data_IF_969431300242
#
_entry.id   IF_969431300242
#
_cell.length_a   1.000
_cell.length_b   1.000
_cell.length_c   1.000
_cell.angle_alpha   90.00
_cell.angle_beta   90.00
_cell.angle_gamma   90.00
#
_symmetry.space_group_name_H-M   'P 1'
#
loop_
_entity.id
_entity.type
_entity.pdbx_description
1 polymer ?
#
# COMPACT_ATOMS: atom_id res chain seq x y z
N UNK A 1 2.61 17.19 -1.73
CA UNK A 1 1.38 15.86 -1.03
C UNK A 1 0.25 16.54 -1.12
N UNK A 2 -0.64 15.76 -1.94
CA UNK A 2 -1.66 16.22 -2.22
C UNK A 2 -2.68 15.57 -1.25
N UNK A 3 -3.87 15.89 -0.47
CA UNK A 3 -5.03 15.45 0.27
C UNK A 3 -6.08 15.64 -0.52
N UNK A 4 -6.94 14.46 0.01
CA UNK A 4 -8.37 13.85 -1.70
C UNK A 4 -9.11 13.53 -0.54
N UNK A 5 -9.93 14.17 0.23
CA UNK A 5 -10.89 14.18 0.93
C UNK A 5 -12.55 13.84 0.03
N UNK A 6 -13.19 12.45 0.06
CA UNK A 6 -14.27 11.91 -0.88
C UNK A 6 -15.29 11.20 0.46
N UNK A 7 -16.69 11.36 0.29
CA UNK A 7 -17.63 10.55 0.92
C UNK A 7 -17.43 9.02 1.23
N UNK A 8 -16.45 8.26 0.25
CA UNK A 8 -17.14 7.02 0.92
C UNK A 8 -16.09 6.31 0.21
N UNK A 9 -15.80 4.80 1.25
CA UNK A 9 -14.69 4.40 0.80
C UNK A 9 -14.45 3.80 -0.96
N UNK A 10 -15.89 3.84 -1.39
CA UNK A 10 -15.90 3.58 -3.22
C UNK A 10 -15.04 4.32 -3.47
N UNK A 11 -15.28 5.79 -3.41
CA UNK A 11 -15.12 7.13 -4.07
C UNK A 11 -13.38 6.73 -4.55
N UNK A 12 -13.10 6.74 -2.93
CA UNK A 12 -11.32 6.66 -2.52
C UNK A 12 -10.88 6.03 -3.65
N UNK A 13 -11.26 4.65 -3.84
CA UNK A 13 -11.07 3.34 -4.57
C UNK A 13 -11.34 3.94 -6.14
N UNK A 14 -12.45 4.20 -6.45
CA UNK A 14 -12.44 4.96 -7.70
C UNK A 14 -11.31 6.03 -8.58
N UNK A 15 -11.13 6.79 -7.57
CA UNK A 15 -9.91 7.93 -7.98
C UNK A 15 -8.65 6.87 -8.39
N UNK A 16 -8.46 6.12 -7.19
CA UNK A 16 -6.69 5.47 -7.26
C UNK A 16 -6.91 5.03 -8.31
N UNK A 17 -8.25 4.06 -8.83
CA UNK A 17 -8.54 3.05 -10.38
C UNK A 17 -8.08 4.05 -10.68
N UNK A 18 -8.74 4.96 -11.16
CA UNK A 18 -7.97 5.87 -12.46
C UNK A 18 -7.14 6.44 -12.70
N UNK A 19 -6.47 7.11 -11.83
CA UNK A 19 -4.94 6.96 -11.25
C UNK A 19 -4.42 6.04 -12.07
N UNK A 20 -4.31 4.98 -11.70
CA UNK A 20 -3.68 3.73 -11.83
C UNK A 20 -4.01 3.34 -13.62
N UNK A 21 -5.15 3.54 -14.11
CA UNK A 21 -5.84 3.14 -15.33
C UNK A 21 -5.13 4.58 -16.25
N UNK A 22 -5.37 5.54 -16.21
CA UNK A 22 -4.64 6.69 -16.96
C UNK A 22 -2.90 6.51 -17.13
N UNK A 23 -1.97 5.89 -15.83
CA UNK A 23 -1.20 5.29 -16.15
C UNK A 23 -0.52 4.57 -16.65
N UNK A 24 -1.87 3.05 -17.08
CA UNK A 24 -0.96 2.25 -17.40
C UNK A 24 -1.58 2.80 -19.25
N UNK A 25 -2.88 3.10 -19.48
CA UNK A 25 -2.35 3.61 -20.88
C UNK A 25 -1.66 4.45 -21.22
N UNK A 26 -1.36 5.08 -20.30
CA UNK A 26 0.13 5.83 -20.93
C UNK A 26 1.72 4.99 -20.73
N UNK A 27 1.78 4.02 -19.88
CA UNK A 27 2.61 2.84 -19.64
C UNK A 27 2.19 2.05 -19.76
N UNK A 28 2.03 1.14 -20.75
CA UNK A 28 1.91 -0.52 -20.63
C UNK A 28 2.82 -1.41 -20.15
N UNK A 29 4.00 -0.77 -19.79
CA UNK A 29 4.79 -1.73 -18.89
C UNK A 29 4.67 -1.30 -17.46
N UNK A 30 3.43 -0.69 -17.13
CA UNK A 30 3.65 -0.18 -15.62
C UNK A 30 4.31 -0.97 -14.68
N UNK A 31 5.06 -0.21 -13.60
CA UNK A 31 5.35 -1.07 -11.95
C UNK A 31 4.72 -0.96 -10.96
N UNK A 32 3.91 -1.86 -10.68
CA UNK A 32 2.96 -1.16 -9.40
C UNK A 32 3.63 -1.78 -8.37
N UNK A 33 3.63 -0.71 -6.80
CA UNK A 33 3.55 -1.91 -5.28
C UNK A 33 2.36 -1.49 -5.34
N UNK A 34 1.61 -2.74 -4.42
CA UNK A 34 0.81 -2.99 -4.51
C UNK A 34 0.54 -3.83 -2.66
N UNK A 35 -0.76 -3.61 -1.96
CA UNK A 35 -0.69 -3.29 -0.03
C UNK A 35 -1.73 -4.55 -0.65
N UNK A 36 -1.86 -5.17 0.94
CA UNK A 36 -2.54 -6.11 1.52
C UNK A 36 -3.32 -5.32 1.89
N UNK A 37 -4.99 -6.12 2.90
CA UNK A 37 -5.67 -5.37 3.97
C UNK A 37 -6.93 -4.85 3.28
N UNK A 38 -8.32 -4.64 4.20
CA UNK A 38 -9.42 -4.26 3.73
C UNK A 38 -9.65 -3.24 2.48
N UNK A 39 -8.76 -1.81 2.98
CA UNK A 39 -8.85 -0.94 2.31
C UNK A 39 -8.91 -1.08 0.42
N UNK A 40 -7.50 -1.50 -0.08
CA UNK A 40 -7.56 -1.93 -1.15
C UNK A 40 -8.06 -2.59 -1.70
N UNK A 41 -9.40 -3.40 -1.33
CA UNK A 41 -9.77 -4.59 -1.86
C UNK A 41 -11.31 -3.89 -3.36
N UNK A 42 -11.40 -2.34 -2.43
CA UNK A 42 -12.68 -2.15 -3.79
C UNK A 42 -11.70 -1.50 -4.43
N UNK A 43 -10.28 -0.74 -4.78
CA UNK A 43 -9.52 -0.66 -5.60
C UNK A 43 -9.30 -1.57 -6.75
N UNK A 44 -9.03 -2.81 -6.32
CA UNK A 44 -8.94 -4.12 -6.64
C UNK A 44 -9.93 -4.70 -7.63
N UNK A 45 -11.14 -4.47 -6.95
CA UNK A 45 -12.53 -4.69 -7.50
C UNK A 45 -12.96 -4.18 -8.99
N UNK A 46 -12.70 -2.38 -8.26
CA UNK A 46 -12.82 -1.90 -9.70
C UNK A 46 -11.55 -1.93 -10.90
N UNK A 47 -10.58 -2.02 -10.30
CA UNK A 47 -9.69 -2.73 -11.88
C UNK A 47 -9.50 -3.76 -12.35
N UNK A 48 -10.36 -4.71 -11.45
CA UNK A 48 -10.84 -5.95 -12.70
C UNK A 48 -12.13 -5.97 -13.43
N UNK A 49 -12.85 -5.28 -12.87
CA UNK A 49 -14.02 -4.62 -13.49
C UNK A 49 -13.79 -4.19 -14.98
N UNK A 50 -12.61 -3.08 -14.81
CA UNK A 50 -12.31 -2.49 -15.82
C UNK A 50 -11.60 -3.07 -16.86
N UNK A 51 -10.65 -4.49 -16.15
CA UNK A 51 -10.27 -5.31 -17.05
C UNK A 51 -10.94 -5.89 -18.13
N UNK A 52 -12.34 -6.90 -17.24
CA UNK A 52 -13.68 -7.42 -17.81
C UNK A 52 -13.76 -6.41 -18.62
N UNK A 53 -14.34 -5.58 -18.86
CA UNK A 53 -14.85 -4.30 -19.53
C UNK A 53 -14.01 -4.19 -20.83
N UNK A 54 -12.59 -5.34 -20.85
CA UNK A 54 -11.81 -4.60 -21.71
C UNK A 54 -11.35 -2.88 -21.83
N UNK A 55 -11.40 -2.45 -20.82
CA UNK A 55 -10.85 -1.41 -20.93
C UNK A 55 -9.64 -0.83 -20.13
N UNK A 56 -8.38 -2.18 -19.51
CA UNK A 56 -7.66 -1.90 -19.25
C UNK A 56 -6.51 -3.37 -19.59
N UNK A 57 -5.97 -3.66 -20.18
CA UNK A 57 -4.38 -4.66 -20.37
C UNK A 57 -3.49 -4.40 -19.35
N UNK A 58 -3.60 -5.75 -18.54
CA UNK A 58 -2.42 -5.98 -17.44
C UNK A 58 -1.02 -6.96 -18.10
N UNK A 59 -0.95 -7.38 -19.16
CA UNK A 59 -0.64 -8.20 -19.83
C UNK A 59 1.03 -7.74 -19.89
N UNK A 60 1.47 -6.72 -19.58
CA UNK A 60 3.10 -6.51 -19.33
C UNK A 60 3.18 -5.65 -18.05
N UNK A 61 2.28 -5.90 -17.06
CA UNK A 61 2.50 -5.03 -15.91
C UNK A 61 3.53 -5.97 -14.93
N UNK A 62 4.01 -5.40 -14.16
CA UNK A 62 4.53 -5.79 -13.05
C UNK A 62 4.62 -5.09 -11.54
N UNK A 63 4.28 -6.18 -10.56
CA UNK A 63 3.87 -6.09 -9.19
C UNK A 63 4.82 -6.39 -8.32
N UNK A 64 5.08 -5.16 -7.37
CA UNK A 64 5.74 -6.00 -5.43
C UNK A 64 4.87 -5.45 -4.75
N UNK A 65 4.26 -6.41 -3.80
CA UNK A 65 3.77 -6.45 -2.86
C UNK A 65 4.46 -6.27 -1.89
N UNK A 66 4.22 -5.01 -0.61
CA UNK A 66 4.90 -3.93 0.48
C UNK A 66 5.48 -6.05 1.00
N UNK A 67 5.07 -6.60 1.83
CA UNK A 67 5.58 -7.47 2.53
C UNK A 67 4.85 -8.86 2.81
N UNK A 68 5.10 -9.87 3.38
CA UNK A 68 4.55 -11.34 3.41
C UNK A 68 5.02 -11.52 4.81
N UNK A 69 3.91 -12.68 5.41
CA UNK A 69 4.78 -12.97 6.59
C UNK A 69 5.77 -14.17 6.54
N UNK A 70 6.10 -14.30 7.59
CA UNK A 70 7.18 -14.90 7.39
C UNK A 70 7.23 -16.24 8.20
N UNK A 71 7.19 -17.23 7.54
CA UNK A 71 6.71 -18.69 7.90
C UNK A 71 5.41 -19.02 7.72
N UNK A 72 4.77 -18.13 7.06
CA UNK A 72 3.39 -18.92 6.78
C UNK A 72 3.71 -19.37 5.27
N UNK A 73 2.91 -21.13 4.56
CA UNK A 73 2.96 -21.47 3.60
C UNK A 73 2.42 -20.81 2.33
N UNK A 74 2.39 -20.27 1.04
CA UNK A 74 2.17 -19.48 0.54
C UNK A 74 0.30 -19.73 0.09
N UNK A 75 0.13 -20.67 0.08
CA UNK A 75 -0.98 -21.12 0.22
C UNK A 75 -2.37 -21.32 1.33
N UNK A 76 -1.70 -20.91 2.22
CA UNK A 76 -2.21 -20.33 3.16
C UNK A 76 -3.57 -19.55 3.15
N UNK A 77 -4.38 -19.67 3.86
CA UNK A 77 -6.02 -18.80 3.63
C UNK A 77 -5.44 -17.41 3.79
N UNK A 78 -4.58 -17.19 4.90
CA UNK A 78 -3.74 -15.87 5.21
C UNK A 78 -2.51 -15.33 5.15
N UNK A 79 -1.96 -15.93 4.01
CA UNK A 79 -0.86 -15.40 3.11
C UNK A 79 -1.20 -14.49 2.46
N UNK A 80 -0.31 -13.19 2.14
CA UNK A 80 -0.74 -12.52 0.88
C UNK A 80 -0.67 -12.49 -0.45
N UNK A 81 -0.07 -13.95 -0.51
CA UNK A 81 -0.08 -14.51 -1.47
C UNK A 81 -1.45 -14.91 -2.13
N UNK A 82 -2.22 -15.82 -1.06
CA UNK A 82 -3.41 -16.35 -1.50
C UNK A 82 -4.45 -15.04 -1.59
N UNK A 83 -4.51 -13.56 -0.49
CA UNK A 83 -5.00 -12.68 -0.47
C UNK A 83 -4.97 -11.88 -2.42
N UNK A 84 -3.89 -11.77 -2.71
CA UNK A 84 -3.54 -11.20 -3.98
C UNK A 84 -4.39 -12.35 -4.94
N UNK A 85 -4.01 -13.36 -5.11
CA UNK A 85 -4.48 -14.39 -5.98
C UNK A 85 -6.35 -14.12 -6.35
N UNK A 86 -6.80 -14.21 -4.43
CA UNK A 86 -7.98 -13.97 -4.40
C UNK A 86 -8.52 -12.64 -5.27
N UNK A 87 -8.11 -11.50 -4.61
CA UNK A 87 -8.63 -10.40 -5.05
C UNK A 87 -8.23 -9.85 -6.03
N UNK A 88 -7.36 -9.91 -6.66
CA UNK A 88 -6.19 -9.68 -7.79
C UNK A 88 -6.10 -10.10 -9.34
N UNK A 89 -5.06 -10.60 -8.96
CA UNK A 89 -4.35 -11.63 -9.91
C UNK A 89 -4.93 -12.66 -10.62
N UNK A 90 -5.58 -13.73 -10.21
CA UNK A 90 -6.64 -14.77 -10.44
C UNK A 90 -8.01 -13.83 -11.77
N UNK A 91 -7.46 -12.66 -11.97
CA UNK A 91 -8.87 -12.05 -12.25
C UNK A 91 -8.53 -11.48 -13.10
N UNK A 92 -7.22 -10.78 -13.69
CA UNK A 92 -6.29 -10.00 -14.81
C UNK A 92 -5.48 -10.74 -15.12
N UNK A 93 -4.77 -10.08 -16.31
CA UNK A 93 -3.57 -11.13 -16.99
C UNK A 93 -2.07 -10.85 -16.72
N UNK A 94 -2.09 -9.98 -15.66
CA UNK A 94 -0.70 -10.05 -15.08
C UNK A 94 0.33 -11.56 -15.07
N UNK A 95 1.33 -11.60 -16.11
CA UNK A 95 2.21 -13.09 -15.96
C UNK A 95 2.46 -13.46 -14.71
N UNK A 96 2.38 -14.56 -14.20
CA UNK A 96 3.06 -14.89 -12.69
C UNK A 96 4.21 -14.74 -12.47
N UNK A 97 5.66 -14.57 -13.70
CA UNK A 97 6.45 -13.89 -13.77
C UNK A 97 6.57 -12.64 -13.07
N UNK A 98 5.80 -12.03 -13.32
CA UNK A 98 5.64 -10.77 -12.91
C UNK A 98 5.24 -9.76 -11.74
N UNK A 99 4.34 -11.51 -11.38
CA UNK A 99 3.80 -11.26 -9.66
C UNK A 99 5.00 -11.26 -8.57
N UNK A 100 5.34 -10.39 -7.99
CA UNK A 100 6.51 -10.25 -6.97
C UNK A 100 6.08 -9.79 -5.44
N UNK A 101 5.84 -10.93 -4.47
CA UNK A 101 5.20 -11.25 -3.60
C UNK A 101 6.35 -11.85 -2.89
N UNK A 102 6.83 -10.90 -1.56
CA UNK A 102 7.80 -11.44 -0.82
C UNK A 102 7.70 -12.79 -0.31
N UNK A 103 8.23 -13.63 -0.12
CA UNK A 103 8.08 -15.57 -0.05
C UNK A 103 8.95 -15.60 1.31
N UNK A 104 8.29 -16.64 1.88
CA UNK A 104 8.77 -16.98 3.09
C UNK A 104 10.35 -17.95 2.69
N UNK A 105 11.44 -17.06 2.79
CA UNK A 105 12.32 -17.15 3.05
C UNK A 105 13.09 -18.16 3.88
N UNK A 106 13.51 -19.14 3.94
CA UNK A 106 14.26 -20.16 4.75
C UNK A 106 15.95 -19.89 4.23
N UNK A 107 16.56 -19.17 5.31
CA UNK A 107 17.88 -18.97 5.73
C UNK A 107 18.27 -17.87 5.52
N UNK A 108 19.15 -17.56 4.74
CA UNK A 108 19.65 -15.84 3.93
C UNK A 108 18.54 -14.63 3.78
N UNK A 109 17.84 -14.27 4.82
CA UNK A 109 16.89 -13.22 4.74
C UNK A 109 17.58 -11.90 4.33
N UNK A 110 18.93 -11.68 4.77
CA UNK A 110 19.74 -10.22 3.67
C UNK A 110 19.99 -10.35 2.36
N UNK A 111 20.50 -11.41 1.86
CA UNK A 111 20.64 -11.91 0.30
C UNK A 111 19.35 -11.99 -0.11
N UNK A 112 18.04 -12.17 0.39
CA UNK A 112 16.70 -12.45 0.05
C UNK A 112 16.15 -10.85 -0.12
N UNK A 113 16.85 -10.02 0.79
CA UNK A 113 15.69 -8.69 0.58
C UNK A 113 16.05 -7.86 -0.57
N UNK A 114 18.34 -8.69 -0.44
CA UNK A 114 18.78 -7.55 -1.68
C UNK A 114 18.64 -8.17 -2.80
N UNK A 115 17.66 -9.31 -2.84
CA UNK A 115 17.34 -9.47 -4.37
C UNK A 115 16.18 -9.00 -5.12
N UNK A 116 15.25 -8.87 -3.43
CA UNK A 116 14.28 -8.25 -3.85
C UNK A 116 14.15 -6.67 -4.15
N UNK A 117 14.96 -5.97 -3.48
CA UNK A 117 15.58 -4.63 -4.00
C UNK A 117 16.08 -4.77 -5.39
N UNK A 118 16.70 -5.39 -5.55
CA UNK A 118 17.92 -5.17 -7.14
C UNK A 118 16.47 -5.76 -7.64
N UNK A 119 15.25 -6.64 -7.90
CA UNK A 119 14.30 -6.84 -9.31
C UNK A 119 13.40 -5.42 -9.16
N UNK A 120 13.26 -4.88 -7.95
CA UNK A 120 12.68 -3.36 -8.21
C UNK A 120 13.33 -2.45 -9.15
N UNK A 121 14.88 -2.46 -8.72
CA UNK A 121 15.62 -1.76 -9.50
C UNK A 121 15.99 -2.06 -11.00
N UNK A 122 15.88 -3.77 -11.24
CA UNK A 122 16.11 -3.68 -12.67
C UNK A 122 15.16 -3.39 -13.81
N UNK A 123 13.60 -3.46 -12.88
CA UNK A 123 12.42 -3.30 -13.24
C UNK A 123 12.09 -1.54 -13.86
N UNK A 124 12.93 -1.01 -13.11
CA UNK A 124 13.04 0.48 -14.00
C UNK A 124 12.43 1.43 -12.55
N UNK A 125 12.48 0.71 -11.13
CA UNK A 125 11.87 1.31 -9.88
C UNK A 125 10.47 1.20 -10.31
N UNK A 126 9.35 1.51 -8.69
CA UNK A 126 7.96 1.41 -8.64
C UNK A 126 7.34 2.62 -9.58
N UNK A 127 6.45 2.83 -10.72
CA UNK A 127 5.59 3.88 -10.91
C UNK A 127 4.92 4.42 -9.78
N UNK A 128 3.79 3.63 -9.61
CA UNK A 128 2.63 4.01 -8.53
C UNK A 128 3.01 2.92 -7.18
N UNK A 129 3.19 2.99 -5.73
CA UNK A 129 2.87 2.80 -4.97
C UNK A 129 1.86 2.73 -4.25
N UNK A 130 0.73 2.12 -4.08
CA UNK A 130 -0.69 1.92 -3.28
C UNK A 130 0.10 1.57 -1.68
N UNK A 131 -0.76 1.95 -0.87
CA UNK A 131 -0.30 2.00 0.71
C UNK A 131 -1.62 2.24 1.53
N UNK A 132 -1.82 1.25 2.29
CA UNK A 132 -2.65 1.77 3.36
C UNK A 132 -1.96 2.28 5.00
N UNK A 133 -2.64 2.78 5.86
CA UNK A 133 -1.96 3.12 6.59
C UNK A 133 -2.38 2.29 7.85
N UNK A 134 -1.67 1.92 9.39
CA UNK A 134 -2.15 1.55 10.65
C UNK A 134 -2.76 2.48 11.27
N UNK A 135 -3.33 2.15 12.23
CA UNK A 135 -3.71 3.08 13.41
C UNK A 135 -2.86 4.07 14.32
N UNK A 136 -1.45 3.45 14.09
CA UNK A 136 -0.53 3.95 14.84
C UNK A 136 0.48 4.64 13.89
N UNK A 137 0.04 4.72 12.54
CA UNK A 137 0.58 5.47 11.80
C UNK A 137 1.77 4.79 10.58
N UNK A 138 2.26 3.01 10.74
CA UNK A 138 3.01 2.63 10.03
C UNK A 138 2.23 2.72 8.89
N UNK A 139 3.43 2.60 7.90
CA UNK A 139 3.06 1.70 6.45
C UNK A 139 3.37 0.31 6.48
N UNK A 140 2.74 -0.49 5.29
CA UNK A 140 3.42 -1.86 5.14
C UNK A 140 3.62 -2.25 6.80
N UNK A 141 4.63 -2.84 7.10
CA UNK A 141 5.15 -3.29 8.84
C UNK A 141 6.38 -2.47 9.07
N UNK A 142 6.53 -1.49 8.70
CA UNK A 142 6.94 -0.40 8.86
C UNK A 142 6.39 0.31 10.19
N UNK A 143 6.81 -0.10 11.51
CA UNK A 143 6.05 0.10 12.88
C UNK A 143 7.01 1.23 13.52
N UNK A 144 6.29 1.54 14.44
CA UNK A 144 7.17 2.71 15.37
C UNK A 144 8.20 2.71 15.22
N UNK A 145 9.36 3.64 15.29
CA UNK A 145 10.78 3.75 15.48
C UNK A 145 11.50 3.07 13.99
N UNK A 146 10.34 2.43 13.05
CA UNK A 146 11.48 2.26 11.67
C UNK A 146 12.08 3.35 11.23
N UNK A 147 13.41 3.16 10.82
CA UNK A 147 14.19 4.29 9.84
C UNK A 147 13.34 4.22 8.82
N UNK A 148 13.48 5.98 8.69
CA UNK A 148 12.65 6.39 7.31
C UNK A 148 13.77 6.16 6.30
N UNK A 149 15.01 5.72 6.17
CA UNK A 149 15.74 5.35 4.88
C UNK A 149 15.63 3.72 4.86
N UNK A 150 14.81 3.25 6.48
CA UNK A 150 15.06 1.71 5.95
C UNK A 150 14.87 1.18 4.53
N UNK A 151 15.34 0.05 4.06
CA UNK A 151 15.30 -0.98 3.09
C UNK A 151 14.29 -2.06 3.32
N UNK A 152 13.66 -3.05 2.10
CA UNK A 152 13.02 -4.09 2.80
C UNK A 152 14.17 -4.85 3.39
N UNK A 153 13.16 -5.66 4.70
CA UNK A 153 14.36 -6.54 5.96
C UNK A 153 13.18 -7.71 6.29
N UNK A 154 13.36 -8.37 7.31
CA UNK A 154 12.85 -8.93 7.87
C UNK A 154 12.60 -8.00 9.38
N UNK A 155 11.34 -7.77 9.95
CA UNK A 155 10.83 -6.81 10.59
C UNK A 155 9.69 -8.20 11.99
N UNK A 156 10.05 -7.55 13.24
CA UNK A 156 9.39 -8.38 14.52
C UNK A 156 7.88 -7.69 14.33
N UNK A 157 7.08 -8.09 14.52
CA UNK A 157 5.52 -7.45 14.48
C UNK A 157 5.08 -6.86 15.94
N UNK A 158 4.56 -5.71 15.70
CA UNK A 158 4.09 -5.27 17.06
C UNK A 158 2.90 -6.00 17.69
N UNK A 159 2.54 -5.71 18.72
CA UNK A 159 1.78 -6.09 19.83
C UNK A 159 0.17 -5.78 19.50
N UNK A 160 0.30 -4.87 19.34
CA UNK A 160 -0.72 -3.79 18.55
C UNK A 160 -1.17 -4.38 16.88
N UNK A 161 -0.54 -5.18 16.27
CA UNK A 161 -0.13 -5.41 14.85
C UNK A 161 -0.71 -6.67 15.37
N UNK A 162 -0.38 -7.18 16.16
CA UNK A 162 -0.52 -8.91 16.46
C UNK A 162 -2.06 -9.27 16.60
N UNK A 163 -2.07 -8.09 17.51
CA UNK A 163 -3.89 -8.16 18.18
C UNK A 163 -4.87 -7.95 16.55
N UNK A 164 -4.66 -6.38 15.83
CA UNK A 164 -5.17 -6.24 14.59
C UNK A 164 -5.57 -7.07 13.79
N UNK A 165 -4.18 -7.80 13.44
CA UNK A 165 -4.42 -9.10 12.21
C UNK A 165 -4.44 -10.28 13.13
N UNK A 166 -5.36 -10.84 14.60
CA UNK A 166 -5.69 -11.49 14.94
C UNK A 166 -7.30 -12.07 14.15
N UNK A 167 -7.86 -11.15 14.34
CA UNK A 167 -9.04 -10.98 13.61
C UNK A 167 -8.92 -11.79 12.35
N UNK A 168 -8.05 -11.84 11.83
CA UNK A 168 -7.71 -13.04 10.12
C UNK A 168 -7.27 -14.28 10.61
N UNK A 169 -7.14 -14.93 11.81
CA UNK A 169 -6.48 -15.79 12.43
C UNK A 169 -7.30 -16.48 13.14
N UNK A 170 -8.87 -16.25 13.20
CA UNK A 170 -9.83 -16.98 13.78
C UNK A 170 -10.21 -16.19 15.49
N UNK A 171 -9.71 -14.82 15.37
CA UNK A 171 -8.90 -14.03 16.41
C UNK A 171 -8.47 -15.20 17.59
N UNK A 172 -6.97 -16.09 16.92
CA UNK A 172 -6.07 -16.31 17.72
C UNK A 172 -4.99 -15.56 17.67
N UNK A 173 -4.43 -14.73 18.51
CA UNK A 173 -3.47 -14.15 18.31
C UNK A 173 -2.19 -15.24 17.99
N UNK A 174 -1.78 -16.50 18.96
CA UNK A 174 -1.19 -17.15 18.73
C UNK A 174 -0.65 -18.05 17.13
N UNK A 175 -1.76 -17.55 16.46
CA UNK A 175 -1.53 -18.19 15.26
C UNK A 175 -0.90 -17.04 13.79
N UNK A 176 -0.78 -15.82 14.25
CA UNK A 176 -0.35 -14.89 13.67
C UNK A 176 1.49 -14.74 13.88
N UNK A 177 1.71 -15.40 12.72
CA UNK A 177 2.90 -14.81 12.58
C UNK A 177 3.77 -13.67 13.36
N UNK A 178 4.73 -14.10 13.64
CA UNK A 178 5.41 -12.77 15.10
C UNK A 178 6.29 -12.03 14.04
N UNK A 179 6.49 -12.56 12.96
CA UNK A 179 7.73 -11.79 12.32
C UNK A 179 7.50 -11.41 10.83
N UNK A 180 7.69 -10.77 9.39
CA UNK A 180 7.34 -10.66 8.40
C UNK A 180 8.42 -10.18 7.77
N UNK A 181 8.66 -10.20 5.88
CA UNK A 181 9.33 -9.37 5.58
C UNK A 181 8.69 -8.02 4.88
N UNK A 182 9.07 -6.69 5.11
CA UNK A 182 8.64 -5.85 4.45
C UNK A 182 9.81 -5.15 3.70
N UNK A 183 9.20 -4.27 2.60
CA UNK A 183 9.60 -3.13 1.83
C UNK A 183 9.82 -1.85 3.06
N UNK A 184 10.99 -1.36 2.79
CA UNK A 184 11.45 -0.37 3.95
C UNK A 184 10.91 1.17 3.68
N UNK A 185 10.76 1.53 4.55
CA UNK A 185 10.55 3.37 4.02
C UNK A 185 11.09 3.78 2.94
N UNK A 186 12.41 3.94 2.76
CA UNK A 186 13.46 4.40 2.15
C UNK A 186 13.26 3.78 0.75
N UNK A 187 12.63 2.23 0.66
CA UNK A 187 11.95 1.81 -0.52
C UNK A 187 10.91 2.22 -1.29
N UNK A 188 9.92 2.73 -0.33
CA UNK A 188 8.51 2.88 -0.30
C UNK A 188 8.96 4.43 -1.05
N UNK A 189 9.40 5.37 -0.20
CA UNK A 189 9.71 6.72 -0.51
C UNK A 189 10.88 6.74 -2.42
N UNK A 190 10.87 5.80 -2.85
CA UNK A 190 11.64 5.44 -4.42
C UNK A 190 10.34 5.10 -5.49
N UNK A 191 9.58 5.19 -5.32
CA UNK A 191 8.09 5.19 -6.03
C UNK A 191 8.49 6.39 -7.03
N UNK A 192 7.94 6.47 -7.84
CA UNK A 192 7.72 7.55 -9.00
C UNK A 192 6.74 8.45 -8.14
N UNK A 193 5.33 7.33 -7.76
CA UNK A 193 3.94 8.53 -6.86
C UNK A 193 3.86 7.03 -5.79
N UNK A 194 3.36 7.86 -4.98
CA UNK A 194 3.12 7.34 -3.82
C UNK A 194 1.21 7.41 -3.93
N UNK A 195 0.47 6.55 -3.46
CA UNK A 195 -1.23 6.86 -3.03
C UNK A 195 -1.61 5.75 -1.81
N UNK A 196 -2.04 6.67 -0.67
CA UNK A 196 -2.39 6.28 0.37
C UNK A 196 -3.63 6.53 0.55
N UNK A 197 -4.39 5.16 1.07
CA UNK A 197 -5.62 5.07 0.99
C UNK A 197 -5.56 4.72 2.47
N UNK A 198 -6.95 5.59 3.01
CA UNK A 198 -7.65 5.21 4.71
C UNK A 198 -8.88 5.67 4.76
N UNK A 199 -9.86 4.75 5.24
CA UNK A 199 -11.29 4.98 5.31
C UNK A 199 -11.92 4.54 6.24
N UNK A 200 -12.43 5.23 7.38
CA UNK A 200 -13.23 4.94 8.57
C UNK A 200 -12.25 5.62 9.90
N UNK A 201 -13.30 5.90 10.97
CA UNK A 201 -12.91 7.06 11.74
C UNK A 201 -11.44 6.34 12.64
N UNK A 202 -11.18 4.72 12.36
CA UNK A 202 -9.86 4.26 13.38
C UNK A 202 -9.02 4.66 13.22
N UNK A 203 -8.75 5.60 11.60
CA UNK A 203 -7.92 5.86 11.09
C UNK A 203 -7.64 7.24 11.03
N UNK A 204 -8.40 7.87 11.97
CA UNK A 204 -8.51 9.95 11.43
C UNK A 204 -6.76 10.21 12.35
N UNK A 205 -6.83 9.53 13.73
CA UNK A 205 -5.65 10.39 14.48
C UNK A 205 -4.22 9.71 13.89
N UNK A 206 -4.20 9.00 12.82
CA UNK A 206 -3.13 8.32 12.06
C UNK A 206 -2.30 9.18 10.98
N UNK A 207 -3.99 9.50 10.07
CA UNK A 207 -3.91 10.52 8.96
C UNK A 207 -3.35 11.87 9.94
N UNK A 208 -4.19 12.40 10.65
CA UNK A 208 -3.64 13.97 11.33
C UNK A 208 -2.72 14.07 11.36
N UNK A 209 -2.13 12.53 12.25
CA UNK A 209 -0.24 13.01 12.62
C UNK A 209 0.94 12.62 11.39
N UNK A 210 0.38 11.82 10.02
CA UNK A 210 0.75 11.62 8.97
C UNK A 210 0.80 12.88 8.18
N UNK A 211 -0.29 13.58 8.17
CA UNK A 211 -0.20 14.40 7.20
C UNK A 211 0.28 16.01 8.02
N UNK A 212 -0.55 16.70 9.15
CA UNK A 212 -0.43 17.46 9.84
C UNK A 212 0.61 17.60 10.88
N UNK A 213 0.92 16.72 11.47
CA UNK A 213 1.91 16.35 12.27
C UNK A 213 3.93 16.16 12.02
N UNK A 214 4.27 16.18 12.73
CA UNK A 214 6.04 15.96 12.47
C UNK A 214 6.29 15.47 11.49
N UNK A 215 7.39 15.23 10.93
CA UNK A 215 8.04 14.06 10.25
C UNK A 215 8.63 13.31 11.82
N UNK A 216 8.55 12.20 11.29
CA UNK A 216 8.94 11.53 12.52
C UNK A 216 8.89 9.79 12.31
N UNK A 217 9.85 8.93 12.88
CA UNK A 217 10.30 7.61 13.23
C UNK A 217 8.62 7.26 13.75
N UNK A 218 8.21 7.83 14.74
CA UNK A 218 7.17 7.51 15.46
C UNK A 218 6.27 7.01 14.79
N UNK A 219 5.88 8.01 13.75
CA UNK A 219 4.79 7.88 12.71
C UNK A 219 5.32 7.63 11.29
N UNK A 220 5.34 6.13 10.56
CA UNK A 220 6.29 6.20 9.52
C UNK A 220 5.85 7.12 8.51
N UNK A 221 4.11 6.73 8.70
CA UNK A 221 3.98 7.57 7.13
C UNK A 221 3.79 8.89 7.21
N UNK A 222 4.40 9.69 7.93
CA UNK A 222 4.87 11.17 7.95
C UNK A 222 5.93 11.11 7.05
N UNK A 223 6.71 10.12 6.85
CA UNK A 223 7.69 10.44 5.85
C UNK A 223 7.13 10.87 3.91
N UNK A 224 5.62 10.37 3.71
CA UNK A 224 5.16 10.90 2.39
C UNK A 224 5.28 12.46 2.72
N UNK A 225 5.12 13.53 3.77
CA UNK A 225 5.09 14.90 3.45
C UNK A 225 6.66 15.13 2.52
N UNK A 226 7.93 14.25 2.64
CA UNK A 226 8.81 14.80 2.03
C UNK A 226 9.15 13.88 0.56
N UNK A 227 8.04 13.05 0.14
CA UNK A 227 7.67 12.58 -1.63
C UNK A 227 7.03 13.87 -2.42
N UNK A 228 7.89 13.81 -3.33
CA UNK A 228 7.50 15.06 -4.31
C UNK A 228 6.17 14.54 -4.81
N UNK A 229 5.19 13.27 -5.27
CA UNK A 229 4.28 12.82 -5.68
C UNK A 229 3.78 12.44 -4.68
N UNK A 230 3.18 12.72 -4.08
CA UNK A 230 2.13 11.82 -3.27
C UNK A 230 0.44 12.14 -2.82
N UNK A 231 -0.49 11.62 -3.41
CA UNK A 231 -1.70 11.26 -3.00
C UNK A 231 -2.07 10.64 -1.80
N UNK A 232 -2.82 11.53 -0.72
CA UNK A 232 -3.61 10.80 0.35
C UNK A 232 -5.28 10.99 -0.31
N UNK A 233 -5.58 9.77 0.05
CA UNK A 233 -7.40 9.70 -0.45
C UNK A 233 -7.87 8.97 0.45
N UNK A 234 -8.74 9.71 0.99
CA UNK A 234 -9.17 9.27 2.33
C UNK A 234 -10.90 9.57 2.48
N UNK A 235 -11.70 8.88 3.46
CA UNK A 235 -12.86 9.13 3.40
C UNK A 235 -12.94 10.45 4.69
N UNK A 236 -14.25 10.90 4.78
CA UNK A 236 -14.71 12.25 5.77
C UNK A 236 -14.33 11.80 7.10
N UNK A 237 -14.83 10.05 7.36
CA UNK A 237 -14.48 9.92 8.93
C UNK A 237 -12.60 9.81 9.05
N UNK A 238 -12.16 9.06 8.11
CA UNK A 238 -10.70 9.34 8.21
C UNK A 238 -9.86 10.87 8.47
N UNK A 239 -10.50 11.32 7.70
CA UNK A 239 -10.39 12.83 8.05
C UNK A 239 -10.86 13.84 8.92
N UNK A 240 -11.77 13.29 9.83
CA UNK A 240 -12.19 13.98 11.33
C UNK A 240 -11.22 14.75 11.84
N UNK A 241 -9.94 14.41 12.00
CA UNK A 241 -8.91 15.04 13.04
C UNK A 241 -8.39 16.13 12.37
N UNK A 242 -8.39 16.08 10.81
CA UNK A 242 -7.77 16.94 10.32
C UNK A 242 -8.06 18.64 10.59
N UNK A 243 -7.16 18.91 10.35
CA UNK A 243 -7.68 21.04 11.09
C UNK A 243 -7.69 21.39 9.74
N UNK A 244 -7.22 21.12 8.95
CA UNK A 244 -7.05 22.22 7.65
C UNK A 244 -8.23 21.49 6.55
N UNK A 245 -9.04 20.78 6.70
CA UNK A 245 -9.97 19.85 5.77
C UNK A 245 -10.66 20.74 5.00
N UNK A 246 -10.81 21.90 5.46
CA UNK A 246 -11.39 22.91 3.84
C UNK A 246 -10.20 23.68 2.97
N UNK A 247 -9.12 23.64 3.43
CA UNK A 247 -8.07 24.21 2.63
C UNK A 247 -7.96 22.92 1.82
N UNK A 248 -7.93 21.51 2.20
CA UNK A 248 -7.76 20.07 1.20
C UNK A 248 -8.62 20.45 0.23
N UNK A 249 -10.14 19.80 0.40
CA UNK A 249 -11.13 20.33 -0.24
C UNK A 249 -10.88 21.50 -1.21
N UNK A 250 -10.90 22.71 -0.73
CA UNK A 250 -10.48 23.50 -2.10
C UNK A 250 -9.38 23.54 -3.01
N UNK A 251 -8.30 23.03 -1.57
CA UNK A 251 -7.18 22.46 -3.12
C UNK A 251 -7.21 21.75 -4.41
N UNK A 252 -7.71 20.84 -3.70
CA UNK A 252 -8.38 19.71 -4.37
C UNK A 252 -9.63 19.81 -5.77
N UNK A 253 -10.27 20.96 -5.22
CA UNK A 253 -11.50 21.73 -6.46
C UNK A 253 -10.85 22.56 -7.50
N UNK A 254 -9.44 22.93 -6.91
CA UNK A 254 -8.71 24.06 -7.21
C UNK A 254 -8.11 23.25 -8.73
N UNK A 255 -7.66 22.30 -8.20
CA UNK A 255 -6.91 21.28 -9.42
C UNK A 255 -7.32 20.56 -10.43
N UNK A 256 -8.81 20.52 -9.91
CA UNK A 256 -9.96 20.00 -11.23
C UNK A 256 -10.41 21.08 -11.91
N UNK A 257 -10.36 22.13 -11.74
CA UNK A 257 -10.18 23.12 -12.80
C UNK A 257 -8.61 22.96 -13.76
N UNK A 258 -8.19 22.75 -13.41
CA UNK A 258 -6.69 22.93 -14.26
C UNK A 258 -6.62 21.82 -14.97
N UNK A 259 -7.59 20.37 -14.94
CA UNK A 259 -7.17 19.26 -15.49
C UNK A 259 -8.29 19.65 -17.04
#
# INVERSE_FOLDING_TARGET
MEIIIQPSNHHIATIAAESISDALKKNPNLVLGLATGSTPIALYKILVQKYKNRELDFSKVTTFNLDEYIGIPCHHPQSYHTFMAKHFFDHVNIPIENQHIPQNATGDFESYCEKYEKKIKDSGGIDIQILGIGTDGHIAFNETGSSLSSRTRPVTLSESTLKANAIHFNSDKSAVPEMAITMGVGTIMEAKQCILLASGKSKSVAIANAVEGPITASVPASALQMHPNTFIIIDEDAACELKEIDYYKRCYENRLKLL
#
